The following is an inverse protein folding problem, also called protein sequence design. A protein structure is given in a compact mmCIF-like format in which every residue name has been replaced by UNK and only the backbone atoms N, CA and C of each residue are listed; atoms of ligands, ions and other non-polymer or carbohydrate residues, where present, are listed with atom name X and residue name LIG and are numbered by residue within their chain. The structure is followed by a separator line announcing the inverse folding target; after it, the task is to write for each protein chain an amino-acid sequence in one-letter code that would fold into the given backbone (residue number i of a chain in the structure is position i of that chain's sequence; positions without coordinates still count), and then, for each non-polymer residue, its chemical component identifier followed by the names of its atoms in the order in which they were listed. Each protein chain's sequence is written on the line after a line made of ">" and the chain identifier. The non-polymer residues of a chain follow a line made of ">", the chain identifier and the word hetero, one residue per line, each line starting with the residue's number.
data_IF_949571676742
#
_entry.id   IF_949571676742
#
_cell.length_a   1.000
_cell.length_b   1.000
_cell.length_c   1.000
_cell.angle_alpha   90.00
_cell.angle_beta   90.00
_cell.angle_gamma   90.00
#
_symmetry.space_group_name_H-M   'P 1'
#
loop_
_entity.id
_entity.type
_entity.pdbx_description
1 polymer ?
#
# COMPACT_ATOMS: atom_id res chain seq x y z
N UNK A 1 -25.56 -44.92 38.92
CA UNK A 1 -26.50 -45.52 39.09
C UNK A 1 -27.86 -45.04 38.33
N UNK A 2 -27.64 -44.47 37.33
CA UNK A 2 -28.87 -44.45 36.34
C UNK A 2 -28.39 -45.27 35.13
N UNK A 3 -27.11 -45.13 34.78
CA UNK A 3 -26.92 -46.50 34.20
C UNK A 3 -27.88 -48.19 34.57
N UNK A 4 -27.54 -48.20 35.74
CA UNK A 4 -27.76 -49.47 36.49
C UNK A 4 -29.41 -49.56 36.24
N UNK A 5 -29.66 -48.73 36.79
CA UNK A 5 -31.60 -48.88 37.05
C UNK A 5 -31.94 -48.41 35.61
N UNK A 6 -31.47 -47.97 34.60
CA UNK A 6 -32.16 -48.20 33.60
C UNK A 6 -31.97 -49.74 32.21
N UNK A 7 -30.35 -49.90 33.01
CA UNK A 7 -30.11 -51.78 32.72
C UNK A 7 -31.49 -52.41 33.19
N UNK A 8 -31.56 -52.24 34.66
CA UNK A 8 -32.58 -52.90 35.32
C UNK A 8 -34.23 -52.47 34.43
N UNK A 9 -34.88 -51.33 34.28
CA UNK A 9 -35.84 -51.22 33.59
C UNK A 9 -35.25 -50.90 32.10
N UNK A 10 -34.73 -52.20 31.35
CA UNK A 10 -34.74 -52.04 30.06
C UNK A 10 -35.29 -51.87 28.80
N UNK A 11 -36.46 -52.12 29.04
CA UNK A 11 -38.12 -52.38 28.59
C UNK A 11 -38.77 -51.18 28.43
N UNK A 12 -38.54 -50.66 29.81
CA UNK A 12 -39.40 -49.50 29.94
C UNK A 12 -38.89 -47.88 29.37
N UNK A 13 -37.33 -48.21 29.47
CA UNK A 13 -36.24 -47.33 29.00
C UNK A 13 -36.86 -47.38 27.65
N UNK A 14 -36.57 -48.80 26.57
CA UNK A 14 -36.94 -49.20 25.36
C UNK A 14 -38.50 -48.69 24.45
N UNK A 15 -39.34 -49.19 25.45
CA UNK A 15 -40.50 -48.69 24.61
C UNK A 15 -40.37 -46.81 25.02
N UNK A 16 -40.31 -46.34 26.11
CA UNK A 16 -40.53 -44.90 26.30
C UNK A 16 -39.78 -44.30 25.67
N UNK A 17 -38.52 -43.91 25.85
CA UNK A 17 -37.18 -43.11 24.97
C UNK A 17 -37.00 -43.99 23.84
N UNK A 18 -36.19 -44.86 23.79
CA UNK A 18 -35.61 -45.19 22.41
C UNK A 18 -36.26 -45.40 21.32
N UNK A 19 -37.73 -45.96 21.00
CA UNK A 19 -38.98 -46.36 20.28
C UNK A 19 -38.99 -45.04 19.64
N UNK A 20 -39.65 -44.55 20.34
CA UNK A 20 -40.20 -42.53 19.87
C UNK A 20 -38.60 -42.56 19.03
N UNK A 21 -37.82 -42.34 19.65
CA UNK A 21 -36.35 -41.79 19.26
C UNK A 21 -36.15 -42.01 18.04
N UNK A 22 -36.26 -43.37 17.73
CA UNK A 22 -35.82 -44.25 17.04
C UNK A 22 -37.25 -44.30 15.29
N UNK A 23 -38.08 -44.24 15.89
CA UNK A 23 -39.24 -43.76 14.85
C UNK A 23 -39.06 -42.79 14.46
N UNK A 24 -38.96 -41.13 15.20
CA UNK A 24 -39.01 -39.87 14.43
C UNK A 24 -37.27 -39.96 13.54
N UNK A 25 -36.24 -40.23 13.86
CA UNK A 25 -34.74 -40.51 13.25
C UNK A 25 -35.61 -41.43 11.78
N UNK A 26 -36.07 -42.49 11.94
CA UNK A 26 -36.11 -43.15 10.72
C UNK A 26 -37.28 -43.18 9.98
N UNK A 27 -38.62 -42.34 10.35
CA UNK A 27 -39.57 -42.18 9.48
C UNK A 27 -40.90 -42.97 9.82
N UNK A 28 -40.30 -44.48 10.21
CA UNK A 28 -41.16 -45.44 10.03
C UNK A 28 -41.26 -46.22 11.67
N UNK A 29 -42.51 -46.80 11.98
CA UNK A 29 -42.73 -47.16 13.43
C UNK A 29 -41.76 -48.38 13.67
N UNK A 30 -40.89 -48.29 14.62
CA UNK A 30 -39.88 -49.52 14.63
C UNK A 30 -40.88 -50.09 15.64
N UNK A 31 -40.30 -51.32 16.19
CA UNK A 31 -40.58 -52.12 17.54
C UNK A 31 -39.22 -52.28 18.24
N UNK A 32 -38.87 -51.58 18.93
CA UNK A 32 -37.79 -51.87 19.85
C UNK A 32 -37.91 -52.62 21.27
N UNK A 33 -37.60 -53.66 20.64
CA UNK A 33 -37.55 -55.04 22.34
C UNK A 33 -36.25 -54.68 23.11
N UNK A 34 -36.02 -54.25 23.97
CA UNK A 34 -35.34 -54.75 24.49
C UNK A 34 -35.25 -54.82 26.10
N UNK A 35 -34.79 -56.46 26.01
CA UNK A 35 -34.46 -57.06 27.25
C UNK A 35 -33.41 -57.58 28.07
N UNK A 36 -33.40 -57.41 29.17
CA UNK A 36 -31.59 -57.99 30.35
C UNK A 36 -31.29 -59.57 29.53
N UNK A 37 -32.22 -60.13 29.32
CA UNK A 37 -31.63 -61.33 28.83
C UNK A 37 -32.56 -62.25 27.81
N UNK A 38 -31.59 -62.51 26.45
CA UNK A 38 -32.09 -62.71 25.30
C UNK A 38 -31.63 -64.01 25.38
N UNK A 39 -30.94 -64.77 25.95
CA UNK A 39 -30.71 -65.88 25.92
C UNK A 39 -29.53 -65.97 25.05
N UNK A 40 -28.47 -67.51 24.87
CA UNK A 40 -27.45 -67.45 24.10
C UNK A 40 -27.67 -67.26 22.49
N UNK A 41 -27.48 -65.80 22.06
CA UNK A 41 -27.45 -65.17 20.96
C UNK A 41 -26.01 -64.89 20.46
N UNK A 42 -25.90 -64.59 18.64
CA UNK A 42 -24.71 -64.24 18.73
C UNK A 42 -24.10 -63.64 19.10
N UNK A 43 -25.14 -61.89 19.50
CA UNK A 43 -24.66 -60.93 20.06
C UNK A 43 -23.72 -60.97 21.51
N UNK A 44 -24.09 -61.97 22.40
CA UNK A 44 -24.09 -62.24 23.79
C UNK A 44 -22.50 -63.08 23.64
N UNK A 45 -22.17 -64.07 22.74
CA UNK A 45 -21.06 -64.41 22.22
C UNK A 45 -20.15 -63.21 21.12
N UNK A 46 -20.73 -62.43 20.67
CA UNK A 46 -19.47 -61.86 20.67
C UNK A 46 -19.32 -60.74 21.50
N UNK A 47 -20.06 -60.28 22.45
CA UNK A 47 -19.58 -59.92 23.84
C UNK A 47 -18.80 -60.10 24.66
N UNK A 48 -19.11 -61.62 24.80
CA UNK A 48 -17.92 -62.38 25.76
C UNK A 48 -16.83 -62.30 24.84
N UNK A 49 -16.70 -62.56 23.55
CA UNK A 49 -15.54 -62.44 22.72
C UNK A 49 -14.87 -61.30 22.45
N UNK A 50 -15.45 -60.14 22.37
CA UNK A 50 -14.67 -58.71 22.94
C UNK A 50 -14.02 -58.50 24.11
N UNK A 51 -14.76 -59.06 25.59
CA UNK A 51 -14.60 -58.90 26.50
C UNK A 51 -12.89 -60.05 26.57
N UNK A 52 -12.83 -60.84 26.15
CA UNK A 52 -12.26 -62.01 26.30
C UNK A 52 -11.00 -61.31 25.82
N UNK A 53 -11.10 -60.61 24.29
CA UNK A 53 -9.90 -60.26 23.71
C UNK A 53 -9.31 -58.84 24.30
N UNK A 54 -10.39 -58.13 24.76
CA UNK A 54 -10.01 -56.99 25.98
C UNK A 54 -8.86 -57.15 26.89
N UNK A 55 -9.39 -58.47 27.53
CA UNK A 55 -8.65 -58.79 28.54
C UNK A 55 -7.27 -59.91 28.03
N UNK A 56 -7.24 -60.29 27.08
CA UNK A 56 -6.19 -60.49 26.86
C UNK A 56 -5.02 -59.65 26.56
N UNK A 57 -5.68 -58.54 25.62
CA UNK A 57 -4.95 -57.16 25.21
C UNK A 57 -4.30 -56.46 26.08
N UNK A 58 -5.08 -56.31 27.62
CA UNK A 58 -4.76 -55.94 29.01
C UNK A 58 -3.88 -56.35 29.67
N UNK A 59 -3.93 -58.18 29.40
CA UNK A 59 -2.29 -59.15 29.75
C UNK A 59 -1.18 -58.74 29.14
N UNK A 60 -1.39 -58.39 28.23
CA UNK A 60 -0.74 -57.95 27.01
C UNK A 60 0.38 -56.83 26.66
N UNK A 61 -0.46 -55.79 27.82
CA UNK A 61 -0.90 -54.29 27.30
C UNK A 61 0.68 -53.68 27.32
N UNK A 62 1.62 -53.75 27.86
CA UNK A 62 2.57 -53.27 27.75
C UNK A 62 3.68 -53.45 26.49
N UNK A 63 3.64 -54.60 25.73
CA UNK A 63 4.10 -55.29 24.12
C UNK A 63 2.70 -54.47 23.47
N UNK A 64 1.90 -54.70 23.43
CA UNK A 64 1.11 -54.04 22.43
C UNK A 64 1.10 -52.12 22.33
N UNK A 65 0.85 -51.67 23.21
CA UNK A 65 0.96 -50.32 24.01
C UNK A 65 2.62 -50.05 22.92
N UNK A 66 4.18 -50.72 23.50
CA UNK A 66 5.00 -50.59 22.45
C UNK A 66 5.10 -50.71 21.13
N UNK A 67 4.23 -51.38 20.97
CA UNK A 67 3.94 -52.07 19.19
C UNK A 67 3.19 -50.93 18.66
N UNK A 68 2.13 -50.61 19.19
CA UNK A 68 0.89 -49.74 18.86
C UNK A 68 1.50 -48.00 18.98
N UNK A 69 2.42 -47.84 19.91
CA UNK A 69 2.91 -46.36 20.67
C UNK A 69 4.07 -46.36 19.00
N UNK A 70 4.62 -47.29 18.76
CA UNK A 70 5.78 -47.41 17.54
C UNK A 70 5.20 -47.14 16.39
N UNK A 71 4.14 -47.41 16.14
CA UNK A 71 3.36 -47.01 15.09
C UNK A 71 2.85 -45.52 14.73
N UNK A 72 1.98 -45.43 16.01
CA UNK A 72 1.22 -44.02 15.76
C UNK A 72 2.35 -43.22 16.45
N UNK A 73 3.46 -43.53 16.56
CA UNK A 73 3.99 -42.19 16.77
C UNK A 73 5.20 -42.11 15.32
N UNK A 74 5.44 -43.00 14.50
CA UNK A 74 5.24 -42.81 13.05
C UNK A 74 4.42 -42.02 12.03
N UNK A 75 3.50 -42.33 12.13
CA UNK A 75 2.13 -41.37 12.34
C UNK A 75 1.73 -40.30 12.52
N UNK A 76 2.61 -39.79 13.48
CA UNK A 76 2.08 -38.52 14.42
C UNK A 76 2.50 -37.42 14.01
N UNK A 77 3.61 -37.60 12.87
CA UNK A 77 4.14 -36.29 12.15
C UNK A 77 3.01 -36.04 10.88
N UNK A 78 2.15 -36.82 10.50
CA UNK A 78 1.08 -36.25 9.99
C UNK A 78 -0.55 -36.39 9.88
N UNK A 79 -0.35 -36.41 11.42
CA UNK A 79 -1.49 -36.04 12.57
C UNK A 79 -2.40 -34.66 12.49
N UNK A 80 -3.92 -34.77 12.33
CA UNK A 80 -4.43 -33.33 11.52
C UNK A 80 -3.98 -32.14 12.62
N UNK A 81 -3.62 -32.62 14.27
CA UNK A 81 -3.08 -31.23 14.40
C UNK A 81 -1.19 -30.96 14.26
N UNK A 82 -0.62 -31.56 13.99
CA UNK A 82 0.42 -31.64 13.11
C UNK A 82 0.57 -30.56 11.98
N UNK A 83 -0.76 -30.80 10.79
CA UNK A 83 -0.85 -30.38 9.82
C UNK A 83 -1.88 -28.82 10.03
N UNK A 84 -2.11 -28.84 10.87
CA UNK A 84 -2.93 -27.59 11.36
C UNK A 84 -2.13 -26.65 11.41
N UNK A 85 -1.08 -27.04 12.93
CA UNK A 85 0.28 -26.09 13.50
C UNK A 85 1.17 -26.15 12.01
N UNK A 86 1.14 -26.73 11.05
CA UNK A 86 2.30 -26.34 10.15
C UNK A 86 1.67 -25.61 9.42
N UNK A 87 0.27 -25.72 8.75
CA UNK A 87 -0.67 -24.64 8.01
C UNK A 87 -0.62 -23.26 8.55
N UNK A 88 -0.86 -23.09 10.04
CA UNK A 88 -0.74 -21.20 10.75
C UNK A 88 0.54 -20.95 10.66
N UNK A 89 1.52 -22.05 10.54
CA UNK A 89 2.91 -21.02 10.74
C UNK A 89 3.58 -21.29 9.22
N UNK A 90 2.80 -21.71 8.33
CA UNK A 90 3.21 -21.26 7.19
C UNK A 90 2.68 -20.36 6.74
N UNK A 91 1.04 -19.92 6.88
CA UNK A 91 0.52 -18.67 7.08
C UNK A 91 1.61 -17.47 7.59
N UNK A 92 1.65 -17.90 8.86
CA UNK A 92 2.53 -16.98 9.28
C UNK A 92 3.81 -16.71 8.63
N UNK A 93 4.06 -17.47 7.68
CA UNK A 93 5.88 -16.89 7.15
C UNK A 93 5.66 -16.12 5.59
N UNK A 94 4.51 -16.61 5.09
CA UNK A 94 3.73 -16.12 4.07
C UNK A 94 3.39 -14.64 4.24
N UNK A 95 2.80 -14.30 5.66
CA UNK A 95 2.52 -13.31 5.76
C UNK A 95 3.70 -12.11 6.14
N UNK A 96 4.75 -12.42 6.99
CA UNK A 96 6.17 -11.89 7.39
C UNK A 96 6.65 -11.66 5.54
N UNK A 97 7.10 -12.72 4.74
CA UNK A 97 7.32 -12.38 3.00
C UNK A 97 6.83 -11.67 2.36
N UNK A 98 5.82 -11.20 2.64
CA UNK A 98 4.75 -10.92 1.77
C UNK A 98 5.08 -9.24 2.76
N UNK A 99 5.08 -9.25 3.93
CA UNK A 99 5.46 -7.92 4.66
C UNK A 99 6.35 -7.19 4.57
N UNK A 100 8.13 -8.18 4.13
CA UNK A 100 9.32 -7.99 3.86
C UNK A 100 9.69 -7.53 2.05
N UNK A 101 9.02 -8.48 1.54
CA UNK A 101 8.95 -7.69 0.29
C UNK A 101 8.25 -6.42 0.15
N UNK A 102 7.31 -5.92 0.20
CA UNK A 102 6.72 -4.86 0.27
C UNK A 102 6.87 -3.64 1.26
N UNK A 103 6.89 -3.84 2.27
CA UNK A 103 7.66 -2.85 3.46
C UNK A 103 9.17 -3.21 3.88
N UNK A 104 9.80 -3.05 2.91
CA UNK A 104 11.15 -3.20 3.06
C UNK A 104 12.17 -1.95 3.81
N UNK A 105 11.18 -0.96 4.16
CA UNK A 105 11.65 0.32 4.69
C UNK A 105 12.37 0.96 3.88
N UNK A 106 12.97 1.12 2.84
CA UNK A 106 13.58 2.02 1.50
C UNK A 106 12.71 2.60 0.75
N UNK A 107 12.72 4.07 0.84
CA UNK A 107 12.10 4.88 0.44
C UNK A 107 12.02 4.94 -1.32
N UNK A 108 13.55 4.30 -1.55
CA UNK A 108 13.56 4.25 -3.06
C UNK A 108 12.45 3.01 -3.66
N UNK A 109 12.44 2.34 -3.03
CA UNK A 109 11.21 1.11 -3.62
C UNK A 109 10.10 1.69 -3.85
N UNK A 110 9.41 2.69 -2.84
CA UNK A 110 8.26 3.26 -3.04
C UNK A 110 7.90 3.74 -3.42
N UNK A 111 8.77 4.84 -3.89
CA UNK A 111 9.09 5.96 -4.90
C UNK A 111 8.99 5.06 -6.36
N UNK A 112 9.81 4.09 -6.57
CA UNK A 112 9.94 2.98 -7.88
C UNK A 112 8.12 2.53 -7.74
N UNK A 113 7.83 1.95 -6.85
CA UNK A 113 6.42 1.51 -7.33
C UNK A 113 5.30 2.35 -7.49
N UNK A 114 5.07 3.68 -6.98
CA UNK A 114 4.21 4.67 -7.27
C UNK A 114 4.52 5.18 -9.10
N UNK A 115 5.65 5.37 -8.90
CA UNK A 115 6.11 5.43 -10.31
C UNK A 115 5.92 4.69 -11.49
N UNK A 116 6.35 3.33 -11.27
CA UNK A 116 5.89 2.35 -11.84
C UNK A 116 3.99 1.98 -12.48
N UNK A 117 3.37 1.97 -11.40
CA UNK A 117 2.05 2.00 -11.06
C UNK A 117 1.34 3.06 -11.37
N UNK A 118 1.76 4.03 -11.61
CA UNK A 118 1.60 5.15 -12.13
C UNK A 118 1.27 5.21 -13.90
N UNK A 119 2.68 4.65 -14.38
CA UNK A 119 2.87 4.30 -15.52
C UNK A 119 2.19 3.09 -16.34
N UNK A 120 1.44 2.21 -15.58
CA UNK A 120 0.82 0.73 -15.82
C UNK A 120 -0.76 1.53 -16.12
N UNK A 121 -0.99 2.16 -15.10
CA UNK A 121 -1.99 2.12 -14.75
C UNK A 121 -2.35 3.63 -16.32
N UNK A 122 -1.70 4.76 -16.35
CA UNK A 122 -1.91 5.14 -17.38
C UNK A 122 -1.85 5.22 -18.80
N UNK A 123 -0.37 4.26 -18.75
CA UNK A 123 -0.63 3.53 -20.32
C UNK A 123 -1.40 2.28 -20.35
N UNK A 124 -2.24 1.88 -19.34
CA UNK A 124 -3.06 1.22 -19.79
C UNK A 124 -4.50 1.75 -20.27
N UNK A 125 -4.73 3.21 -19.67
CA UNK A 125 -5.74 4.00 -20.21
C UNK A 125 -5.30 4.69 -21.04
N UNK A 126 -4.40 5.00 -21.14
CA UNK A 126 -4.01 5.07 -23.18
C UNK A 126 -4.34 3.90 -24.20
N UNK A 127 -4.75 2.84 -23.54
CA UNK A 127 -4.09 1.34 -24.66
C UNK A 127 -6.04 1.13 -24.65
N UNK A 128 -6.79 1.04 -23.60
CA UNK A 128 -8.07 1.19 -23.69
C UNK A 128 -8.90 1.92 -24.49
N UNK A 129 -7.90 3.38 -24.41
CA UNK A 129 -8.69 4.76 -25.29
C UNK A 129 -7.91 5.23 -25.89
N UNK A 130 -7.29 4.26 -27.31
CA UNK A 130 -6.27 5.26 -27.89
C UNK A 130 -7.15 5.34 -29.40
N UNK A 131 -8.52 5.03 -29.28
CA UNK A 131 -9.17 6.08 -30.59
C UNK A 131 -9.66 7.54 -30.07
N UNK A 132 -8.93 8.23 -30.43
CA UNK A 132 -8.93 9.73 -30.60
C UNK A 132 -7.82 10.12 -29.98
N UNK A 133 -6.85 9.90 -29.42
CA UNK A 133 -5.12 10.23 -29.91
C UNK A 133 -4.86 11.41 -30.85
N UNK A 134 -5.08 12.74 -30.85
CA UNK A 134 -4.13 13.41 -31.55
C UNK A 134 -3.29 14.31 -30.65
N UNK A 135 -1.96 14.42 -31.24
CA UNK A 135 -1.24 15.20 -31.29
C UNK A 135 -1.21 16.70 -31.41
N UNK A 136 -1.00 17.72 -30.79
CA UNK A 136 -1.28 19.29 -31.05
C UNK A 136 0.12 19.56 -32.63
N UNK A 137 -0.03 20.40 -33.19
CA UNK A 137 0.70 20.63 -34.40
C UNK A 137 1.68 21.03 -33.80
N UNK A 138 3.45 20.85 -34.32
CA UNK A 138 4.31 21.50 -33.84
C UNK A 138 4.20 22.81 -34.39
N UNK A 139 4.41 23.60 -33.28
CA UNK A 139 4.62 25.08 -33.60
C UNK A 139 6.11 25.76 -32.85
N UNK A 140 7.14 26.48 -33.83
CA UNK A 140 8.12 26.41 -33.58
C UNK A 140 8.47 27.65 -32.56
N UNK A 141 9.30 27.39 -31.78
CA UNK A 141 9.92 27.74 -29.89
C UNK A 141 9.97 29.37 -31.08
N UNK A 142 10.04 30.06 -29.86
CA UNK A 142 10.54 31.48 -30.15
C UNK A 142 11.89 31.32 -29.56
N UNK A 143 12.74 31.90 -29.86
CA UNK A 143 14.18 31.99 -30.07
C UNK A 143 14.50 32.54 -28.17
N UNK A 144 13.87 33.35 -27.57
CA UNK A 144 13.89 33.26 -26.19
C UNK A 144 13.44 31.84 -25.22
N UNK A 145 12.25 31.21 -25.72
CA UNK A 145 11.90 29.93 -25.72
C UNK A 145 12.90 29.15 -25.40
N UNK A 146 12.82 28.37 -27.05
CA UNK A 146 14.17 27.69 -26.88
C UNK A 146 15.49 27.89 -26.11
N UNK A 147 15.87 29.15 -26.28
CA UNK A 147 17.01 29.41 -25.35
C UNK A 147 16.97 29.40 -23.70
N UNK A 148 15.93 29.65 -23.16
CA UNK A 148 15.25 28.88 -21.88
C UNK A 148 15.26 27.65 -21.84
N UNK A 149 14.87 26.94 -22.48
CA UNK A 149 14.61 25.18 -22.53
C UNK A 149 15.74 24.87 -22.62
N UNK A 150 16.68 25.40 -23.43
CA UNK A 150 18.31 24.83 -23.76
C UNK A 150 19.02 24.94 -22.27
N UNK A 151 18.40 25.98 -21.68
CA UNK A 151 19.78 26.16 -20.17
C UNK A 151 19.22 25.38 -19.41
N UNK A 152 17.47 25.00 -19.18
CA UNK A 152 17.04 24.30 -18.63
C UNK A 152 17.50 22.75 -18.61
N UNK A 153 17.51 22.25 -19.90
CA UNK A 153 17.97 20.83 -20.57
C UNK A 153 19.70 20.59 -19.99
N UNK A 154 20.40 21.58 -20.44
CA UNK A 154 21.34 22.12 -19.31
C UNK A 154 21.76 22.00 -18.25
N UNK A 155 21.14 22.65 -17.36
CA UNK A 155 21.36 23.12 -16.42
C UNK A 155 20.64 21.01 -15.56
N UNK A 156 19.74 20.38 -15.91
CA UNK A 156 19.25 19.15 -15.83
C UNK A 156 20.74 18.47 -15.31
N UNK A 157 21.20 18.40 -16.86
CA UNK A 157 22.06 17.55 -17.85
C UNK A 157 23.28 17.80 -16.31
N UNK A 158 23.03 18.77 -16.33
CA UNK A 158 24.90 19.52 -15.14
C UNK A 158 24.42 18.38 -13.56
N UNK A 159 23.09 19.10 -13.17
CA UNK A 159 22.17 18.40 -11.92
C UNK A 159 22.68 17.34 -11.99
N UNK A 160 22.22 16.31 -12.51
CA UNK A 160 22.04 14.68 -12.45
C UNK A 160 23.75 14.48 -12.81
N UNK A 161 24.83 15.03 -13.03
CA UNK A 161 26.41 14.79 -13.38
C UNK A 161 26.92 15.10 -11.99
N UNK A 162 26.55 16.23 -11.35
CA UNK A 162 27.55 16.31 -10.23
C UNK A 162 27.09 15.98 -9.10
N UNK A 163 29.13 16.02 -8.30
CA UNK A 163 28.81 15.34 -7.42
C UNK A 163 28.93 16.43 -5.95
N UNK A 164 28.91 17.48 -6.35
CA UNK A 164 29.29 18.55 -5.21
C UNK A 164 28.28 19.34 -5.10
N UNK A 165 27.15 18.97 -3.59
CA UNK A 165 25.69 19.66 -3.16
C UNK A 165 25.66 21.17 -3.44
N UNK A 166 26.71 22.00 -3.28
CA UNK A 166 26.32 23.54 -3.33
C UNK A 166 26.27 23.33 -5.44
N UNK A 167 26.93 22.88 -6.13
CA UNK A 167 27.13 22.92 -7.69
C UNK A 167 25.46 22.58 -7.87
N UNK A 168 24.98 21.65 -6.98
CA UNK A 168 23.54 21.00 -7.63
C UNK A 168 22.55 22.06 -7.29
N UNK A 169 22.82 22.38 -6.13
CA UNK A 169 21.81 22.95 -5.65
C UNK A 169 21.24 24.61 -6.43
N UNK A 170 22.95 25.40 -6.47
CA UNK A 170 22.99 26.42 -7.64
C UNK A 170 22.59 25.87 -9.08
N UNK A 171 22.74 25.20 -9.86
CA UNK A 171 22.31 24.40 -11.01
C UNK A 171 20.56 24.15 -10.75
N UNK A 172 20.64 23.88 -9.73
CA UNK A 172 18.77 24.31 -9.77
C UNK A 172 17.95 25.37 -9.66
N UNK A 173 18.78 25.99 -8.88
CA UNK A 173 18.14 27.57 -8.83
C UNK A 173 18.61 28.23 -10.14
N UNK A 174 18.98 27.57 -10.86
CA UNK A 174 19.00 28.17 -12.25
C UNK A 174 18.41 27.89 -13.23
N UNK A 175 17.68 26.73 -13.10
CA UNK A 175 16.76 26.03 -13.77
C UNK A 175 15.46 26.61 -13.15
N UNK A 176 15.03 27.13 -11.47
CA UNK A 176 14.19 27.80 -11.15
C UNK A 176 14.11 29.06 -11.65
N UNK A 177 15.14 29.73 -12.19
CA UNK A 177 15.29 31.34 -12.36
C UNK A 177 15.04 31.31 -13.99
N UNK A 178 15.23 29.81 -14.72
CA UNK A 178 14.76 29.75 -16.21
C UNK A 178 13.16 29.77 -16.58
N UNK A 179 12.44 28.72 -15.32
CA UNK A 179 10.80 28.91 -15.37
C UNK A 179 10.31 30.36 -15.12
N UNK A 180 10.96 30.69 -13.86
CA UNK A 180 10.10 32.25 -13.37
C UNK A 180 10.62 33.05 -15.28
N UNK A 181 11.24 33.35 -15.49
CA UNK A 181 11.45 33.91 -16.78
C UNK A 181 10.43 33.33 -18.05
N UNK A 182 9.98 31.90 -18.18
CA UNK A 182 9.08 31.42 -18.84
C UNK A 182 7.28 32.21 -18.46
N UNK A 183 7.47 32.34 -17.29
CA UNK A 183 6.23 32.83 -16.24
C UNK A 183 5.83 34.23 -17.13
N UNK A 184 7.24 35.21 -16.59
CA UNK A 184 6.79 36.14 -17.32
C UNK A 184 6.73 36.37 -18.72
N UNK A 185 7.45 35.68 -19.78
CA UNK A 185 7.15 35.22 -20.98
C UNK A 185 6.15 35.04 -22.01
N UNK A 186 5.12 34.26 -20.81
CA UNK A 186 3.69 33.77 -20.42
C UNK A 186 2.90 35.18 -19.81
N UNK A 187 3.37 36.66 -19.72
CA UNK A 187 2.46 37.27 -19.09
C UNK A 187 1.60 36.61 -17.68
N UNK A 188 2.37 36.00 -16.64
CA UNK A 188 2.16 35.47 -15.22
C UNK A 188 2.72 36.42 -14.86
N UNK A 189 3.24 37.75 -14.40
CA UNK A 189 4.02 38.40 -13.46
C UNK A 189 4.33 38.20 -12.25
N UNK A 190 3.07 37.66 -11.53
CA UNK A 190 2.81 37.13 -10.05
C UNK A 190 3.10 36.08 -10.04
N UNK A 191 3.17 35.24 -10.55
CA UNK A 191 3.83 33.96 -10.81
C UNK A 191 5.00 33.92 -10.83
N UNK A 192 5.94 34.55 -11.65
CA UNK A 192 7.23 34.78 -11.54
C UNK A 192 8.09 35.33 -10.50
N UNK A 193 7.03 36.53 -9.71
CA UNK A 193 7.69 37.35 -8.40
C UNK A 193 7.85 36.39 -7.45
N UNK A 194 6.78 35.19 -7.49
CA UNK A 194 6.80 34.04 -6.03
C UNK A 194 7.90 33.26 -6.41
N UNK A 195 7.75 32.98 -7.93
CA UNK A 195 8.79 31.42 -8.06
C UNK A 195 10.22 32.15 -7.63
N UNK A 196 10.41 33.65 -8.39
CA UNK A 196 11.90 34.01 -8.07
C UNK A 196 11.92 33.79 -6.73
N UNK A 197 10.95 34.52 -5.50
CA UNK A 197 11.13 34.68 -4.47
C UNK A 197 11.55 33.23 -3.58
N UNK A 198 10.82 32.41 -3.70
CA UNK A 198 10.73 30.96 -3.63
C UNK A 198 12.15 30.31 -3.35
N UNK A 199 12.04 30.13 -4.76
CA UNK A 199 13.60 29.87 -5.32
C UNK A 199 14.76 30.13 -4.65
N UNK A 200 14.57 31.65 -4.83
CA UNK A 200 16.06 32.21 -3.77
C UNK A 200 16.16 31.76 -2.76
N UNK A 201 15.29 31.54 -1.39
CA UNK A 201 14.57 31.31 -0.41
C UNK A 201 15.42 29.47 -0.17
N UNK A 202 14.15 28.95 -1.61
CA UNK A 202 14.63 27.29 -1.20
C UNK A 202 16.49 27.24 -1.57
N UNK A 203 17.04 27.70 -2.54
CA UNK A 203 18.16 27.81 -1.98
C UNK A 203 19.50 28.30 -0.96
N UNK A 204 18.91 29.13 -0.47
CA UNK A 204 19.28 29.40 0.71
C UNK A 204 19.45 28.30 2.22
N UNK A 205 17.70 28.17 1.88
CA UNK A 205 17.73 27.14 2.98
C UNK A 205 18.17 25.86 2.40
N UNK A 206 18.28 24.97 1.60
CA UNK A 206 19.21 24.14 1.40
C UNK A 206 20.82 24.18 1.84
N UNK A 207 21.53 25.54 0.75
CA UNK A 207 22.53 25.59 1.38
C UNK A 207 23.36 25.67 2.83
N UNK A 208 22.56 26.00 4.00
CA UNK A 208 22.52 26.39 5.26
C UNK A 208 22.14 24.71 6.02
N UNK A 209 21.23 23.33 5.40
CA UNK A 209 21.11 22.21 5.65
C UNK A 209 21.89 21.86 5.49
N UNK A 210 22.70 21.66 3.66
CA UNK A 210 23.43 20.81 3.43
C UNK A 210 25.11 21.03 4.04
N UNK A 211 25.10 22.19 3.91
CA UNK A 211 26.48 22.54 4.63
C UNK A 211 27.04 22.25 5.79
N UNK A 212 26.11 21.02 6.39
CA UNK A 212 25.88 20.33 7.92
C UNK A 212 26.07 18.88 7.67
N UNK A 213 26.05 18.40 6.10
CA UNK A 213 25.76 16.89 5.88
C UNK A 213 26.89 16.24 5.39
N UNK A 214 27.43 14.92 5.34
CA UNK A 214 28.48 14.39 5.05
C UNK A 214 28.25 14.31 3.47
N UNK A 215 29.32 13.92 2.63
CA UNK A 215 29.29 13.66 1.45
C UNK A 215 28.27 12.68 0.57
N UNK A 216 27.97 12.78 -0.77
CA UNK A 216 27.22 11.66 -1.09
C UNK A 216 28.05 10.64 -1.60
N UNK A 217 27.45 9.89 -1.27
CA UNK A 217 28.07 8.13 -0.75
C UNK A 217 27.46 7.54 -2.04
N UNK A 218 28.16 7.36 -2.84
CA UNK A 218 27.54 6.55 -4.05
C UNK A 218 27.37 5.18 -3.82
N UNK A 219 26.52 4.81 -3.44
CA UNK A 219 26.15 3.22 -3.09
C UNK A 219 25.45 2.21 -3.97
N UNK A 220 25.53 2.80 -5.13
CA UNK A 220 24.77 2.10 -5.65
C UNK A 220 25.34 1.22 -7.04
N UNK A 221 25.66 0.12 -7.19
CA UNK A 221 25.97 -1.15 -8.63
C UNK A 221 25.09 -0.08 -9.89
N UNK A 222 26.10 -0.61 -10.75
CA UNK A 222 25.51 0.07 -12.30
C UNK A 222 24.37 -0.56 -12.58
N UNK A 223 23.77 -1.90 -13.02
CA UNK A 223 22.31 -2.26 -13.15
C UNK A 223 21.66 -1.60 -12.62
N UNK A 224 21.43 -1.29 -11.21
CA UNK A 224 19.85 -0.64 -10.53
C UNK A 224 20.33 0.98 -11.17
N UNK A 225 21.26 1.48 -11.71
CA UNK A 225 21.21 2.59 -12.09
C UNK A 225 20.59 2.95 -13.33
N UNK A 226 20.85 1.87 -14.11
CA UNK A 226 20.25 1.77 -15.88
C UNK A 226 18.59 1.54 -15.15
N UNK A 227 17.88 0.95 -14.77
CA UNK A 227 16.84 0.64 -14.38
C UNK A 227 16.37 1.86 -13.93
N UNK A 228 17.01 2.79 -12.81
CA UNK A 228 16.44 3.95 -12.65
C UNK A 228 16.13 5.32 -13.35
N UNK A 229 17.15 4.63 -14.42
CA UNK A 229 17.17 5.76 -15.45
C UNK A 229 15.78 5.34 -17.25
N UNK A 230 15.97 4.14 -16.85
CA UNK A 230 14.82 3.84 -17.42
C UNK A 230 13.41 4.12 -17.11
N UNK A 231 13.24 4.10 -15.77
CA UNK A 231 11.85 4.77 -15.32
C UNK A 231 12.03 6.11 -15.08
N UNK A 232 12.76 6.78 -14.82
CA UNK A 232 12.78 8.04 -14.96
C UNK A 232 12.54 8.94 -16.12
N UNK A 233 13.04 8.48 -17.43
CA UNK A 233 12.53 8.59 -18.99
C UNK A 233 11.29 8.15 -19.38
N UNK A 234 11.42 7.04 -18.73
CA UNK A 234 9.35 6.85 -19.30
C UNK A 234 8.55 7.02 -18.18
N UNK A 235 8.54 8.01 -16.87
CA UNK A 235 8.32 8.78 -16.56
C UNK A 235 7.69 10.34 -17.16
N UNK A 236 9.03 10.90 -17.28
CA UNK A 236 8.64 11.98 -18.08
C UNK A 236 8.58 12.27 -19.34
N UNK A 237 8.80 10.85 -20.13
CA UNK A 237 7.98 11.31 -21.42
C UNK A 237 6.55 10.63 -21.17
N UNK A 238 6.04 9.67 -20.20
CA UNK A 238 4.27 9.57 -19.98
C UNK A 238 3.63 11.13 -19.54
N UNK A 239 4.58 11.68 -18.67
CA UNK A 239 4.06 13.45 -18.53
C UNK A 239 4.05 14.11 -19.50
N UNK A 240 5.43 14.25 -20.71
CA UNK A 240 5.11 14.70 -21.81
C UNK A 240 4.22 14.23 -22.91
N UNK A 241 3.96 13.19 -23.08
CA UNK A 241 2.94 12.59 -23.49
C UNK A 241 1.16 13.32 -23.58
N UNK A 242 0.69 13.11 -21.95
CA UNK A 242 -0.24 13.42 -21.17
C UNK A 242 -0.44 14.96 -21.09
N UNK A 243 0.69 15.68 -21.50
CA UNK A 243 0.50 17.31 -21.57
C UNK A 243 0.35 18.04 -23.10
N UNK A 244 0.89 16.82 -23.81
CA UNK A 244 0.57 16.96 -25.66
C UNK A 244 -0.58 16.58 -25.85
N UNK A 245 -1.04 15.23 -25.25
CA UNK A 245 -2.68 14.87 -25.10
C UNK A 245 -3.92 16.55 -24.95
N UNK A 246 -3.53 16.92 -23.34
CA UNK A 246 -4.50 17.68 -22.51
C UNK A 246 -4.36 18.85 -23.87
N UNK A 247 -3.29 19.29 -24.37
CA UNK A 247 -2.84 20.27 -24.96
C UNK A 247 -3.51 20.59 -26.51
N UNK A 248 -3.42 19.63 -26.85
CA UNK A 248 -4.17 18.97 -28.09
C UNK A 248 -6.14 19.03 -28.48
N UNK A 249 -6.48 19.40 -27.07
CA UNK A 249 -7.92 19.88 -27.19
C UNK A 249 -8.22 21.01 -26.57
N UNK A 250 -9.14 21.95 -27.60
CA UNK A 250 -10.02 23.13 -27.12
C UNK A 250 -10.77 23.30 -26.14
N UNK A 251 -9.64 23.55 -24.68
CA UNK A 251 -9.80 24.27 -24.04
C UNK A 251 -10.73 25.31 -23.94
N UNK A 252 -12.02 25.63 -23.69
CA UNK A 252 -12.97 26.79 -23.34
C UNK A 252 -13.19 27.00 -22.13
N UNK A 253 -12.45 27.79 -21.21
CA UNK A 253 -12.85 28.29 -19.97
C UNK A 253 -14.04 29.26 -19.63
N UNK A 254 -15.07 28.51 -18.89
CA UNK A 254 -16.35 28.97 -18.83
C UNK A 254 -16.30 30.16 -17.66
N UNK A 255 -14.98 30.14 -16.88
CA UNK A 255 -14.71 30.95 -15.77
C UNK A 255 -14.14 32.10 -16.35
N UNK A 256 -13.15 31.71 -16.77
CA UNK A 256 -12.07 33.23 -17.20
C UNK A 256 -13.03 34.53 -17.49
N UNK A 257 -13.96 34.40 -18.39
CA UNK A 257 -14.64 35.69 -18.82
C UNK A 257 -15.32 36.40 -16.97
N UNK A 258 -15.89 35.38 -16.53
CA UNK A 258 -16.48 36.17 -15.73
C UNK A 258 -15.38 36.82 -14.49
N UNK A 259 -14.21 35.82 -14.23
CA UNK A 259 -13.71 36.90 -13.43
C UNK A 259 -13.21 37.90 -14.41
N UNK A 260 -12.90 38.07 -15.33
CA UNK A 260 -12.43 39.09 -15.99
C UNK A 260 -13.34 40.80 -15.65
N UNK A 261 -14.65 40.00 -16.12
CA UNK A 261 -15.72 40.56 -16.06
C UNK A 261 -16.12 41.28 -14.66
N UNK A 262 -15.92 40.51 -13.75
CA UNK A 262 -16.05 40.83 -12.04
C UNK A 262 -15.19 41.36 -11.29
N UNK A 263 -14.30 41.35 -11.50
CA UNK A 263 -12.77 41.80 -10.74
C UNK A 263 -13.04 43.12 -10.44
N UNK A 264 -12.60 43.87 -11.39
CA UNK A 264 -13.16 45.21 -10.95
C UNK A 264 -14.58 45.42 -10.46
N UNK A 265 -15.46 45.36 -10.99
CA UNK A 265 -16.90 45.93 -10.31
C UNK A 265 -17.28 45.45 -8.72
N UNK A 266 -17.27 44.17 -8.98
CA UNK A 266 -17.41 43.22 -7.49
C UNK A 266 -16.30 43.54 -6.44
N UNK A 267 -14.69 43.59 -6.84
CA UNK A 267 -13.76 42.92 -5.86
C UNK A 267 -12.98 44.44 -5.91
N UNK A 268 -13.46 45.25 -6.39
CA UNK A 268 -12.91 46.38 -6.64
C UNK A 268 -11.12 46.29 -7.68
N UNK A 269 -10.77 45.38 -7.77
CA UNK A 269 -9.43 45.34 -7.81
C UNK A 269 -9.15 45.30 -9.19
N UNK A 270 -7.88 45.56 -9.67
CA UNK A 270 -7.35 45.86 -11.28
C UNK A 270 -6.12 44.69 -11.97
N UNK A 271 -6.08 43.91 -10.47
CA UNK A 271 -5.44 42.68 -10.59
C UNK A 271 -5.93 41.71 -10.43
N UNK A 272 -6.63 40.57 -11.89
CA UNK A 272 -7.11 39.42 -11.48
C UNK A 272 -7.13 38.45 -10.62
N UNK A 273 -5.67 38.22 -11.00
CA UNK A 273 -4.70 36.92 -10.22
C UNK A 273 -5.05 37.20 -8.55
N UNK A 274 -4.60 38.62 -8.31
CA UNK A 274 -4.50 38.63 -6.81
C UNK A 274 -6.00 38.82 -6.16
N UNK A 275 -6.82 39.35 -7.18
CA UNK A 275 -8.19 39.58 -6.67
C UNK A 275 -9.03 37.38 -6.71
N UNK A 276 -8.84 37.06 -7.55
CA UNK A 276 -9.04 35.34 -6.94
C UNK A 276 -8.53 34.96 -5.85
N UNK A 277 -6.87 35.46 -5.76
CA UNK A 277 -6.94 34.75 -5.04
C UNK A 277 -7.33 35.05 -3.27
N UNK A 278 -7.72 36.71 -3.38
CA UNK A 278 -7.96 37.27 -2.10
C UNK A 278 -9.30 37.21 -1.94
N UNK A 279 -10.04 37.39 -2.41
CA UNK A 279 -11.63 37.28 -2.87
C UNK A 279 -12.05 36.46 -3.34
N UNK A 280 -12.68 35.79 -4.74
CA UNK A 280 -13.54 34.67 -5.10
C UNK A 280 -12.80 33.43 -4.90
N UNK A 281 -11.81 33.11 -4.40
CA UNK A 281 -11.31 31.92 -3.62
C UNK A 281 -10.14 32.20 -2.77
N UNK A 282 -10.46 33.33 -1.91
CA UNK A 282 -9.65 34.00 -0.76
C UNK A 282 -9.81 32.40 0.35
N UNK A 283 -10.51 31.37 -0.05
CA UNK A 283 -10.69 30.25 1.31
C UNK A 283 -9.51 29.03 1.13
N UNK A 284 -8.86 29.05 -0.24
CA UNK A 284 -8.02 28.02 -1.11
C UNK A 284 -6.74 28.86 -0.19
N UNK A 285 -6.70 30.45 -0.66
CA UNK A 285 -5.20 31.01 0.17
C UNK A 285 -5.11 30.93 1.38
N UNK A 286 -6.36 31.16 2.41
CA UNK A 286 -6.84 30.41 4.02
C UNK A 286 -5.86 29.41 4.27
N UNK A 287 -6.46 28.19 3.03
CA UNK A 287 -5.65 26.51 3.30
C UNK A 287 -4.20 26.83 3.17
N UNK A 288 -3.75 27.39 2.17
CA UNK A 288 -2.17 27.96 1.76
C UNK A 288 -1.32 28.52 2.85
N UNK A 289 -1.67 29.66 3.47
CA UNK A 289 -1.46 30.16 4.67
C UNK A 289 -1.32 29.27 6.02
N UNK A 290 -2.57 28.76 6.60
CA UNK A 290 -2.27 27.56 7.63
C UNK A 290 -1.39 26.65 7.10
N UNK A 291 -1.03 25.86 5.95
CA UNK A 291 -0.53 24.62 5.84
C UNK A 291 1.43 25.20 6.11
N UNK A 292 1.25 26.59 5.67
CA UNK A 292 2.79 27.32 5.88
C UNK A 292 3.28 27.58 7.05
N UNK A 293 2.08 27.62 7.95
CA UNK A 293 2.44 28.22 9.54
C UNK A 293 2.14 26.66 10.32
N UNK A 294 1.76 25.82 9.73
CA UNK A 294 1.94 24.30 10.61
C UNK A 294 3.29 24.21 10.13
N UNK A 295 4.00 24.18 8.87
CA UNK A 295 5.29 23.99 8.67
C UNK A 295 6.09 24.38 8.93
N UNK A 296 6.04 25.62 9.27
CA UNK A 296 6.70 26.48 9.79
C UNK A 296 6.93 26.00 11.69
N UNK A 297 5.84 25.66 12.47
CA UNK A 297 5.91 25.33 13.53
C UNK A 297 6.66 23.99 14.00
N UNK A 298 5.64 22.89 12.85
CA UNK A 298 6.57 21.86 12.84
C UNK A 298 8.45 21.92 12.97
N UNK A 299 8.87 22.64 11.61
CA UNK A 299 10.33 23.37 11.64
C UNK A 299 10.61 23.62 13.12
N UNK A 300 10.36 24.60 13.15
CA UNK A 300 10.61 25.11 14.90
C UNK A 300 10.14 24.18 16.02
N UNK A 301 9.30 23.14 16.16
CA UNK A 301 9.53 22.09 16.82
C UNK A 301 10.50 21.14 17.16
N UNK A 302 10.71 20.42 15.70
CA UNK A 302 12.17 19.81 15.41
C UNK A 302 12.77 20.35 16.10
N UNK A 303 13.57 21.71 15.53
CA UNK A 303 14.70 22.43 15.93
C UNK A 303 15.25 22.55 17.24
N UNK A 304 13.75 22.62 18.32
CA UNK A 304 13.82 22.70 19.47
C UNK A 304 14.29 21.53 19.84
N UNK A 305 13.41 20.59 20.11
CA UNK A 305 13.71 19.29 20.10
C UNK A 305 15.00 18.47 20.31
N UNK A 306 15.64 18.54 18.98
CA UNK A 306 16.92 18.14 18.89
C UNK A 306 17.93 18.85 19.31
N UNK A 307 18.08 20.42 19.71
CA UNK A 307 18.51 20.74 20.69
C UNK A 307 18.92 20.38 22.12
N UNK A 308 17.51 20.12 22.35
CA UNK A 308 16.96 19.31 23.67
C UNK A 308 18.33 18.23 24.22
N UNK A 309 18.08 16.79 23.41
CA UNK A 309 18.62 15.98 22.94
C UNK A 309 20.14 15.73 23.38
N UNK A 310 20.77 16.84 22.63
CA UNK A 310 22.43 16.86 22.55
C UNK A 310 22.72 17.78 24.18
N UNK A 311 21.50 17.76 24.81
CA UNK A 311 21.63 18.35 26.05
C UNK A 311 21.57 17.59 26.83
N UNK A 312 21.19 16.52 27.11
CA UNK A 312 21.25 15.57 28.36
C UNK A 312 22.36 14.97 28.06
N UNK A 313 23.45 14.89 29.51
CA UNK A 313 24.88 14.29 29.44
C UNK A 313 24.71 12.53 29.12
#
# INVERSE_FOLDING_TARGET
>A
VLGILAGWQATAVGEALIQPAATAVLGQAQKVKLSLWHGITPYLLLSLATMAMAGLAYLWSETAQKLVGGFFARLAPLGPERAYQRAMNGLIQLANVQTNLWQNGYLRVYILFIVLTTLGLAAGALLFNAQGLRLPAFTPPRFYEALLIGIIIVGVAAVVRTTSRLATIALLGTVGLSISLIYLLYSAPDLAMVQFTIETLTVILFVLVIYRLPKFTRIQGQPARWFDLFVALAGGALMTLLVLLITSETFVSLVSPYFNASSLPLAKGRNVVNVILVDFRGFDTLGEISVLSLAAIGVFALLRLVSRDRKKP
#
